data_IF_571121109344
#
_entry.id   IF_571121109344
#
_cell.length_a   1.000
_cell.length_b   1.000
_cell.length_c   1.000
_cell.angle_alpha   90.00
_cell.angle_beta   90.00
_cell.angle_gamma   90.00
#
_symmetry.space_group_name_H-M   'P 1'
#
loop_
_entity.id
_entity.type
_entity.pdbx_description
1 polymer ?
#
# COMPACT_ATOMS: atom_id res chain seq x y z
N UNK A 1 37.63 -20.67 -7.24
CA UNK A 1 36.61 -21.52 -6.33
C UNK A 1 35.45 -21.45 -6.90
N UNK A 2 34.72 -22.77 -7.74
CA UNK A 2 33.51 -22.71 -8.53
C UNK A 2 32.60 -22.30 -7.47
N UNK A 3 31.64 -21.97 -8.15
CA UNK A 3 29.87 -22.76 -8.52
C UNK A 3 28.88 -21.35 -9.56
N UNK A 4 28.83 -21.82 -10.49
CA UNK A 4 27.50 -21.43 -11.40
C UNK A 4 26.41 -22.42 -10.56
N UNK A 5 25.44 -21.95 -10.50
CA UNK A 5 24.24 -22.24 -10.87
C UNK A 5 22.72 -21.64 -11.17
N UNK A 6 22.38 -21.86 -12.73
CA UNK A 6 21.38 -20.91 -13.14
C UNK A 6 20.24 -22.18 -12.61
N UNK A 7 19.06 -21.91 -12.12
CA UNK A 7 17.58 -22.61 -12.79
C UNK A 7 16.93 -21.81 -13.44
N UNK A 8 16.88 -22.33 -14.79
CA UNK A 8 15.35 -22.18 -15.35
C UNK A 8 14.52 -23.14 -14.84
N UNK A 9 13.24 -22.24 -14.92
CA UNK A 9 12.16 -23.00 -14.78
C UNK A 9 11.54 -22.56 -15.56
N UNK A 10 10.73 -22.83 -16.84
CA UNK A 10 9.90 -22.56 -18.06
C UNK A 10 8.31 -23.81 -17.56
N UNK A 11 7.25 -23.28 -17.05
CA UNK A 11 6.00 -24.10 -17.74
C UNK A 11 5.35 -23.47 -18.01
N UNK A 12 5.24 -23.49 -19.34
CA UNK A 12 3.86 -23.39 -20.22
C UNK A 12 2.86 -24.55 -19.45
N UNK A 13 1.57 -23.98 -19.28
CA UNK A 13 0.95 -24.98 -19.78
C UNK A 13 -0.66 -24.32 -19.77
N UNK A 14 -1.39 -24.01 -20.76
CA UNK A 14 -2.86 -23.47 -21.28
C UNK A 14 -3.56 -24.76 -20.93
N UNK A 15 -4.60 -24.46 -20.65
CA UNK A 15 -5.93 -25.43 -20.53
C UNK A 15 -6.96 -24.43 -20.69
N UNK A 16 -7.63 -25.00 -21.55
CA UNK A 16 -9.41 -23.73 -23.10
C UNK A 16 -10.23 -24.52 -21.73
N UNK A 17 -11.28 -23.14 -21.86
CA UNK A 17 -12.40 -23.11 -21.59
C UNK A 17 -13.48 -24.45 -21.06
N UNK A 18 -14.57 -24.24 -20.18
CA UNK A 18 -15.82 -24.97 -20.72
C UNK A 18 -17.16 -23.56 -20.56
N UNK A 19 -17.57 -22.89 -20.88
CA UNK A 19 -18.64 -22.47 -20.64
C UNK A 19 -19.88 -23.65 -20.44
N UNK A 20 -20.33 -23.51 -19.15
CA UNK A 20 -21.89 -23.94 -19.23
C UNK A 20 -22.91 -23.41 -18.46
N UNK A 21 -24.11 -23.26 -19.73
CA UNK A 21 -25.39 -22.47 -19.05
C UNK A 21 -26.60 -23.61 -19.33
N UNK A 22 -27.20 -23.54 -18.19
CA UNK A 22 -28.95 -23.82 -18.34
C UNK A 22 -29.29 -24.20 -16.82
N UNK A 23 -30.31 -24.10 -16.25
CA UNK A 23 -31.57 -23.54 -16.98
C UNK A 23 -32.67 -23.24 -16.18
N UNK A 24 -33.77 -22.58 -16.34
CA UNK A 24 -34.91 -22.64 -15.86
C UNK A 24 -35.45 -22.41 -14.16
N UNK A 25 -36.06 -21.22 -14.04
CA UNK A 25 -37.19 -20.85 -13.41
C UNK A 25 -37.70 -21.63 -12.61
N UNK A 26 -38.06 -21.20 -11.04
CA UNK A 26 -39.36 -22.10 -10.30
C UNK A 26 -40.61 -20.37 -10.39
N UNK A 27 -41.83 -21.17 -10.72
CA UNK A 27 -42.64 -19.99 -10.45
C UNK A 27 -43.77 -20.64 -9.25
N UNK A 28 -44.02 -19.60 -8.32
CA UNK A 28 -45.41 -19.74 -7.55
C UNK A 28 -46.20 -18.58 -7.05
N UNK A 29 -47.07 -17.86 -7.37
CA UNK A 29 -48.05 -17.19 -7.49
C UNK A 29 -48.68 -17.16 -5.80
N UNK A 30 -49.29 -16.11 -5.56
CA UNK A 30 -49.55 -15.56 -4.19
C UNK A 30 -50.25 -14.70 -3.38
N UNK A 31 -51.08 -13.59 -4.19
CA UNK A 31 -51.66 -12.57 -3.42
C UNK A 31 -52.85 -12.91 -2.86
N UNK A 32 -52.69 -11.93 -1.65
CA UNK A 32 -53.89 -11.50 -0.95
C UNK A 32 -54.37 -9.82 -1.34
N UNK A 33 -55.63 -9.64 -1.64
CA UNK A 33 -56.22 -8.09 -1.71
C UNK A 33 -57.17 -8.38 -0.44
N UNK A 34 -56.99 -7.27 0.67
CA UNK A 34 -58.44 -7.23 1.16
C UNK A 34 -58.37 -5.72 1.65
N UNK A 35 -59.13 -4.99 1.19
CA UNK A 35 -59.21 -3.41 1.26
C UNK A 35 -60.15 -3.40 2.78
N UNK A 36 -59.76 -2.20 3.45
CA UNK A 36 -60.93 -1.46 4.13
C UNK A 36 -60.18 -0.04 4.25
N UNK A 37 -61.75 0.67 4.10
CA UNK A 37 -60.85 2.58 4.18
C UNK A 37 -61.11 2.93 5.62
N UNK A 38 -60.34 4.11 5.69
CA UNK A 38 -60.31 4.60 7.02
C UNK A 38 -58.88 5.94 6.89
N UNK A 39 -58.80 6.44 6.28
CA UNK A 39 -58.11 7.57 6.56
C UNK A 39 -57.36 8.34 7.73
N UNK A 40 -56.54 9.11 8.52
CA UNK A 40 -55.67 10.28 7.76
C UNK A 40 -54.57 10.12 6.95
N UNK A 41 -54.41 10.59 5.92
CA UNK A 41 -52.87 10.94 5.25
C UNK A 41 -51.78 11.36 6.49
N UNK A 42 -51.25 10.99 6.95
CA UNK A 42 -49.85 11.67 6.94
C UNK A 42 -49.14 12.00 6.11
N UNK A 43 -48.71 12.85 5.62
CA UNK A 43 -47.41 13.76 4.71
C UNK A 43 -46.44 12.98 5.04
N UNK A 44 -45.82 12.47 3.77
CA UNK A 44 -45.04 12.02 3.89
C UNK A 44 -43.99 12.85 3.07
N UNK A 45 -43.35 14.04 4.20
CA UNK A 45 -42.30 15.07 3.15
C UNK A 45 -41.37 14.58 4.18
N UNK A 46 -40.29 14.27 3.12
CA UNK A 46 -38.73 14.16 2.96
C UNK A 46 -38.24 14.36 3.99
N UNK A 47 -37.11 13.09 4.27
CA UNK A 47 -35.72 13.12 4.24
C UNK A 47 -35.46 11.49 3.98
N UNK A 48 -34.79 11.35 2.52
CA UNK A 48 -33.49 10.41 2.59
C UNK A 48 -32.46 10.52 3.23
N UNK A 49 -32.18 9.97 4.54
CA UNK A 49 -31.20 9.68 5.48
C UNK A 49 -30.14 8.81 4.45
N UNK A 50 -30.27 8.59 2.88
CA UNK A 50 -28.91 8.11 2.71
C UNK A 50 -27.70 8.05 3.84
N UNK A 51 -27.57 7.55 5.08
CA UNK A 51 -26.36 7.23 5.62
C UNK A 51 -25.43 6.80 4.88
N UNK A 52 -24.79 7.76 3.93
CA UNK A 52 -23.85 7.44 3.16
C UNK A 52 -22.33 7.11 3.87
N UNK A 53 -22.29 6.01 4.81
CA UNK A 53 -21.16 5.65 5.50
C UNK A 53 -20.21 6.27 4.13
N UNK A 54 -19.45 6.95 3.46
CA UNK A 54 -18.19 7.12 2.37
C UNK A 54 -17.30 6.93 3.58
N UNK A 55 -16.64 5.86 2.83
CA UNK A 55 -15.11 5.01 3.38
C UNK A 55 -14.22 6.29 3.30
N UNK A 56 -13.91 7.22 4.17
CA UNK A 56 -12.88 7.97 3.57
C UNK A 56 -11.68 7.35 3.60
N UNK A 57 -11.35 7.38 2.43
CA UNK A 57 -9.56 6.60 1.88
C UNK A 57 -8.90 7.67 2.57
N UNK A 58 -7.76 6.61 3.66
CA UNK A 58 -6.52 7.74 4.10
C UNK A 58 -5.49 8.47 2.95
N UNK A 59 -5.47 9.06 4.03
CA UNK A 59 -4.34 10.36 3.06
C UNK A 59 -3.19 10.35 3.11
N UNK A 60 -2.32 10.13 2.01
CA UNK A 60 -0.56 10.15 2.40
C UNK A 60 -0.24 10.85 2.84
N UNK A 61 0.80 11.08 3.59
CA UNK A 61 1.97 11.65 4.06
C UNK A 61 2.69 12.54 2.71
N UNK A 62 2.77 13.95 3.00
CA UNK A 62 3.57 14.55 1.98
C UNK A 62 4.98 13.89 1.24
N UNK A 63 4.96 13.92 0.50
CA UNK A 63 6.61 13.91 -0.41
C UNK A 63 7.70 14.45 0.72
N UNK A 64 8.16 13.52 0.93
CA UNK A 64 9.72 14.13 2.08
C UNK A 64 11.27 14.62 0.83
N UNK A 65 11.54 15.99 0.65
CA UNK A 65 12.63 16.16 0.52
C UNK A 65 13.64 15.44 0.48
N UNK A 66 13.51 14.91 -0.83
CA UNK A 66 16.00 14.41 -0.65
C UNK A 66 16.36 15.42 -0.21
N UNK A 67 17.86 14.21 0.85
CA UNK A 67 18.57 15.05 1.36
C UNK A 67 20.01 14.64 0.47
N UNK A 68 21.16 15.68 -0.17
CA UNK A 68 22.04 15.68 -1.05
C UNK A 68 22.98 15.42 -0.61
N UNK A 69 24.22 14.27 -0.14
CA UNK A 69 25.35 14.49 0.87
C UNK A 69 26.14 14.01 0.32
N UNK A 70 27.76 14.78 -0.39
CA UNK A 70 28.80 14.00 -1.32
C UNK A 70 28.29 13.69 -2.88
N UNK A 71 27.57 14.16 -3.14
CA UNK A 71 27.36 13.79 -4.58
C UNK A 71 25.96 12.57 -5.04
N UNK A 72 25.05 11.96 -3.34
CA UNK A 72 24.48 10.82 -3.61
C UNK A 72 23.10 11.46 -2.91
N UNK A 73 22.00 10.87 -3.10
CA UNK A 73 20.89 11.57 -3.21
C UNK A 73 20.10 10.51 -2.41
N UNK A 74 19.51 11.08 -1.00
CA UNK A 74 18.79 10.13 -0.26
C UNK A 74 17.36 10.39 -0.68
N UNK A 75 16.46 9.77 -0.34
CA UNK A 75 15.42 9.79 -0.57
C UNK A 75 14.33 8.24 0.18
N UNK A 76 13.15 8.35 0.55
CA UNK A 76 11.99 7.05 0.42
C UNK A 76 11.89 6.73 -0.95
N UNK A 77 11.29 5.20 -0.91
CA UNK A 77 11.37 4.63 -1.93
C UNK A 77 9.62 4.22 -1.63
N UNK A 78 8.82 4.65 -2.13
CA UNK A 78 6.86 4.73 -2.26
C UNK A 78 6.44 3.56 -3.14
N UNK A 79 7.21 3.04 -3.92
CA UNK A 79 7.17 2.15 -5.03
C UNK A 79 7.98 0.91 -4.68
N UNK A 80 8.15 0.42 -3.90
CA UNK A 80 9.20 -0.81 -3.89
C UNK A 80 8.37 -1.89 -4.22
N UNK A 81 7.47 -2.18 -4.01
CA UNK A 81 6.58 -3.15 -5.16
C UNK A 81 7.02 -3.48 -6.53
N UNK A 82 6.73 -2.01 -6.94
CA UNK A 82 7.23 -1.82 -8.67
C UNK A 82 8.43 -2.53 -9.11
N UNK A 83 9.71 -2.22 -7.98
CA UNK A 83 10.95 -3.02 -8.56
C UNK A 83 11.26 -4.57 -7.95
N UNK A 84 9.73 -5.43 -7.56
CA UNK A 84 9.79 -6.78 -7.17
C UNK A 84 10.29 -6.61 -5.92
N UNK A 85 9.95 -5.80 -5.19
CA UNK A 85 10.15 -5.77 -3.51
C UNK A 85 9.29 -6.15 -2.81
N UNK A 86 8.98 -7.01 -1.73
CA UNK A 86 7.33 -7.62 -0.92
C UNK A 86 6.80 -6.53 -0.18
N UNK A 87 7.52 -5.54 0.11
CA UNK A 87 6.89 -4.39 0.46
C UNK A 87 7.17 -3.12 -0.12
N UNK A 88 5.87 -1.88 -0.50
CA UNK A 88 6.39 -0.90 -1.03
C UNK A 88 6.48 0.32 -0.49
N UNK A 89 6.41 0.85 0.66
CA UNK A 89 7.48 0.99 1.55
C UNK A 89 8.14 0.85 2.42
N UNK A 90 8.86 2.22 3.35
CA UNK A 90 9.69 1.75 4.19
C UNK A 90 10.87 1.49 4.16
N UNK A 91 11.85 1.94 2.61
CA UNK A 91 13.10 1.94 2.25
C UNK A 91 13.61 3.16 2.28
N UNK A 92 14.85 3.32 2.14
CA UNK A 92 15.53 4.71 2.39
C UNK A 92 16.33 3.93 0.85
N UNK A 93 16.59 4.82 -0.20
CA UNK A 93 17.34 4.81 -1.45
C UNK A 93 17.89 5.66 -1.50
N UNK A 94 19.82 5.26 -1.91
CA UNK A 94 20.60 6.24 -2.45
C UNK A 94 20.82 6.22 -3.77
N UNK A 95 20.71 7.66 -4.38
CA UNK A 95 21.38 7.51 -5.42
C UNK A 95 21.92 8.46 -5.70
N UNK A 96 22.76 7.87 -7.05
CA UNK A 96 24.01 9.16 -7.82
C UNK A 96 23.42 10.24 -8.06
N UNK A 97 23.57 11.70 -7.40
CA UNK A 97 23.14 13.01 -7.90
C UNK A 97 22.93 13.37 -9.34
N UNK A 98 24.07 12.80 -10.35
CA UNK A 98 24.38 12.95 -11.02
C UNK A 98 23.40 12.04 -12.80
N UNK A 99 23.32 10.84 -12.32
CA UNK A 99 22.96 9.97 -13.36
C UNK A 99 21.86 9.50 -12.73
N UNK A 100 20.89 9.86 -11.37
CA UNK A 100 19.77 8.83 -11.00
C UNK A 100 19.77 7.84 -10.58
N UNK A 101 20.80 6.93 -11.03
CA UNK A 101 20.91 5.58 -10.78
C UNK A 101 20.98 5.24 -9.46
N UNK A 102 20.17 4.09 -9.00
CA UNK A 102 20.08 3.90 -7.73
C UNK A 102 21.41 2.76 -7.49
N UNK A 103 22.44 3.55 -6.29
CA UNK A 103 23.76 3.22 -5.75
C UNK A 103 23.46 1.56 -5.08
N UNK A 104 22.31 2.16 -3.95
CA UNK A 104 22.00 0.71 -2.75
C UNK A 104 20.60 1.22 -2.40
N UNK A 105 19.56 0.29 -1.89
CA UNK A 105 18.45 0.68 -0.75
C UNK A 105 18.96 -0.39 0.26
N UNK A 106 18.07 0.33 1.39
CA UNK A 106 18.05 -0.67 2.78
C UNK A 106 16.75 -0.01 3.17
N UNK A 107 15.88 -1.25 3.96
CA UNK A 107 14.55 -1.69 4.57
C UNK A 107 14.63 -0.86 6.03
N UNK A 108 14.03 0.45 6.23
CA UNK A 108 14.49 1.26 7.57
C UNK A 108 13.54 0.19 8.32
N UNK A 109 12.33 -0.06 8.23
CA UNK A 109 11.43 -0.93 9.01
C UNK A 109 10.48 -2.35 8.08
N UNK A 110 10.46 -2.93 8.20
CA UNK A 110 9.56 -4.59 7.92
C UNK A 110 8.15 -3.41 7.73
N UNK A 111 7.77 -4.14 6.79
CA UNK A 111 6.01 -4.12 6.55
C UNK A 111 5.21 -5.26 6.79
N UNK A 112 4.79 -5.67 8.06
CA UNK A 112 3.95 -6.51 8.39
C UNK A 112 2.58 -6.77 7.93
N UNK A 113 2.60 -6.88 7.32
CA UNK A 113 1.34 -7.00 6.43
C UNK A 113 0.28 -8.59 6.52
N UNK A 114 -1.01 -8.13 7.24
CA UNK A 114 -1.98 -8.58 7.44
C UNK A 114 -3.15 -9.25 6.65
N UNK A 115 -3.04 -10.73 5.98
CA UNK A 115 -3.78 -11.48 5.19
C UNK A 115 -4.90 -10.82 4.86
N UNK A 116 -6.03 -10.92 4.13
CA UNK A 116 -7.29 -10.33 4.02
C UNK A 116 -7.66 -9.10 4.03
N UNK A 117 -6.34 -8.05 4.51
CA UNK A 117 -6.66 -7.01 4.55
C UNK A 117 -6.01 -6.01 3.29
N UNK A 118 -6.73 -5.13 2.99
CA UNK A 118 -5.87 -4.25 1.87
C UNK A 118 -4.53 -3.84 2.24
N UNK A 119 -4.14 -3.86 1.04
CA UNK A 119 -2.43 -3.31 1.12
C UNK A 119 -1.86 -2.17 1.48
N UNK A 120 -3.32 -0.81 0.46
CA UNK A 120 -2.45 0.44 0.90
C UNK A 120 -2.82 1.21 1.87
N UNK A 121 -4.11 0.26 2.71
CA UNK A 121 -4.29 0.88 4.16
C UNK A 121 -3.20 0.60 4.94
N UNK A 122 -2.59 -0.69 4.69
CA UNK A 122 -1.23 -1.06 5.69
C UNK A 122 0.11 -0.46 5.79
N UNK A 123 0.58 0.63 4.35
CA UNK A 123 1.68 1.24 4.20
C UNK A 123 1.72 2.24 5.35
N UNK A 124 3.03 2.33 5.45
CA UNK A 124 3.83 3.04 6.63
C UNK A 124 4.90 3.94 5.48
N UNK A 125 4.68 5.09 5.77
CA UNK A 125 5.70 6.24 5.06
C UNK A 125 6.38 7.08 5.96
N UNK A 126 7.37 7.75 5.29
CA UNK A 126 8.52 8.44 5.85
C UNK A 126 7.77 9.65 6.60
N UNK A 127 7.87 9.99 7.69
CA UNK A 127 7.44 11.61 8.08
C UNK A 127 8.48 12.82 7.97
N UNK A 128 9.31 12.24 8.89
CA UNK A 128 10.76 13.31 8.70
C UNK A 128 11.99 12.26 8.18
N UNK A 129 12.65 13.02 7.49
CA UNK A 129 14.04 12.97 6.74
C UNK A 129 15.32 13.86 7.42
N UNK A 130 16.08 13.71 8.24
CA UNK A 130 16.75 14.45 8.45
C UNK A 130 18.37 13.83 8.80
N UNK A 131 19.52 14.81 8.21
CA UNK A 131 20.79 14.70 8.22
C UNK A 131 21.09 14.79 9.51
N UNK A 132 21.81 13.96 10.30
CA UNK A 132 22.37 14.41 12.09
C UNK A 132 23.48 14.78 11.52
N UNK A 133 24.01 15.89 12.62
CA UNK A 133 25.31 16.42 12.93
C UNK A 133 26.49 15.16 12.51
N UNK A 134 27.51 15.16 11.39
CA UNK A 134 28.59 14.42 11.20
C UNK A 134 28.67 14.11 9.79
N UNK A 135 27.16 14.45 9.16
CA UNK A 135 27.19 13.83 7.23
C UNK A 135 27.08 12.51 6.97
N UNK A 136 27.05 11.33 8.55
CA UNK A 136 27.01 9.77 8.35
C UNK A 136 25.78 9.64 8.46
N UNK A 137 24.79 9.84 9.23
CA UNK A 137 23.71 9.32 9.60
C UNK A 137 22.32 9.98 9.56
N UNK A 138 20.71 9.45 9.35
CA UNK A 138 20.10 10.11 9.07
C UNK A 138 19.13 9.68 9.93
N UNK A 139 18.23 10.64 10.41
CA UNK A 139 17.32 10.39 11.22
C UNK A 139 15.54 10.07 10.21
N UNK A 140 15.08 9.02 10.48
CA UNK A 140 13.80 8.84 9.73
C UNK A 140 12.63 8.42 11.09
N UNK A 141 11.46 9.53 11.15
CA UNK A 141 10.31 8.83 11.38
C UNK A 141 9.50 8.65 10.79
N UNK A 142 8.51 7.68 10.79
CA UNK A 142 7.42 7.57 10.24
C UNK A 142 5.95 7.54 10.83
N UNK A 143 4.78 7.92 9.98
CA UNK A 143 3.51 7.49 10.49
C UNK A 143 3.17 6.79 11.84
N UNK A 144 3.73 5.86 12.19
CA UNK A 144 3.59 5.73 13.88
C UNK A 144 4.34 6.26 14.91
N UNK A 145 5.07 7.39 14.24
CA UNK A 145 5.82 7.95 15.42
C UNK A 145 7.05 6.95 15.78
N UNK A 146 7.83 6.16 15.12
CA UNK A 146 9.19 5.50 15.37
C UNK A 146 9.67 6.06 14.57
N UNK A 147 10.88 6.22 15.64
CA UNK A 147 12.51 6.99 14.99
C UNK A 147 13.09 6.47 14.74
N UNK A 148 14.18 5.99 13.99
CA UNK A 148 15.43 5.42 12.95
C UNK A 148 16.78 6.07 12.87
N UNK A 149 17.54 5.49 13.39
CA UNK A 149 19.05 5.90 12.52
C UNK A 149 19.56 5.10 11.52
N UNK A 150 19.78 5.52 10.19
CA UNK A 150 20.58 4.72 9.43
C UNK A 150 21.95 5.24 9.23
N UNK A 151 23.21 5.03 9.71
CA UNK A 151 24.48 4.81 8.77
C UNK A 151 24.55 4.73 7.53
N UNK A 152 25.01 5.68 6.90
CA UNK A 152 25.18 5.93 5.25
C UNK A 152 26.37 5.45 5.12
N UNK A 153 27.08 4.87 5.97
CA UNK A 153 28.61 3.84 5.72
C UNK A 153 28.40 2.17 5.60
N UNK A 154 28.00 2.20 6.47
CA UNK A 154 27.66 0.49 6.53
C UNK A 154 26.07 -0.12 5.79
N UNK A 155 25.25 0.77 6.19
CA UNK A 155 23.60 0.74 5.97
C UNK A 155 22.78 0.34 7.08
N UNK A 156 23.65 -0.06 8.56
CA UNK A 156 22.94 -0.14 9.36
C UNK A 156 21.82 0.31 9.98
N UNK A 157 21.00 0.10 10.25
CA UNK A 157 19.56 0.76 11.18
C UNK A 157 19.12 0.10 12.39
N UNK A 158 19.55 1.67 13.05
CA UNK A 158 18.63 1.31 14.43
C UNK A 158 17.73 2.09 14.63
N UNK A 159 16.32 1.39 15.34
CA UNK A 159 14.97 1.79 16.15
C UNK A 159 15.73 2.07 17.06
N UNK A 160 15.14 3.79 17.52
CA UNK A 160 15.55 4.54 19.03
C UNK A 160 14.08 4.28 19.74
#
# INVERSE_FOLDING_TARGET
>A
MLSFKHFFYIFFLTVLGSTSACSDNYFDTGGHQQTTAGEPELKQAESKTMNTIGSRRRRLPPELEPITVNGVVYKELRQGNKLGYEQKSGFLVALDQKTGEMLWHVIVYPIHYVEGKETDVQEVFFTRLELLPGEQELLIENELEKRFIVNLTDRSVTEK
#
